data_IF_928542191042
#
_entry.id   IF_928542191042
#
_cell.length_a   1.000
_cell.length_b   1.000
_cell.length_c   1.000
_cell.angle_alpha   90.00
_cell.angle_beta   90.00
_cell.angle_gamma   90.00
#
_symmetry.space_group_name_H-M   'P 1'
#
loop_
_entity.id
_entity.type
_entity.pdbx_description
1 polymer ?
#
# COMPACT_ATOMS: atom_id res chain seq x y z
N UNK A 1 -8.52 -37.31 13.56
CA UNK A 1 -9.89 -36.80 13.42
C UNK A 1 -9.71 -35.19 12.93
N UNK A 2 -9.68 -34.91 14.25
CA UNK A 2 -9.77 -32.85 14.38
C UNK A 2 -8.46 -32.55 13.58
N UNK A 3 -7.29 -33.30 13.25
CA UNK A 3 -6.34 -31.94 12.51
C UNK A 3 -6.89 -32.11 11.02
N UNK A 4 -7.24 -33.27 10.78
CA UNK A 4 -7.48 -32.98 9.43
C UNK A 4 -8.67 -32.28 8.91
N UNK A 5 -9.63 -32.27 9.38
CA UNK A 5 -10.61 -30.94 9.24
C UNK A 5 -10.21 -29.75 9.61
N UNK A 6 -9.39 -29.37 10.54
CA UNK A 6 -9.04 -28.57 10.32
C UNK A 6 -7.80 -27.48 9.59
N UNK A 7 -7.23 -28.73 8.98
CA UNK A 7 -5.95 -28.58 7.77
C UNK A 7 -7.15 -28.08 6.54
N UNK A 8 -7.95 -28.90 6.18
CA UNK A 8 -8.73 -28.83 5.07
C UNK A 8 -9.27 -27.68 5.03
N UNK A 9 -10.03 -27.16 6.32
CA UNK A 9 -10.75 -26.26 6.52
C UNK A 9 -9.62 -24.53 6.39
N UNK A 10 -8.46 -24.79 6.76
CA UNK A 10 -7.55 -23.59 6.58
C UNK A 10 -7.09 -23.87 5.09
N UNK A 11 -7.01 -24.48 4.57
CA UNK A 11 -6.44 -24.72 2.91
C UNK A 11 -7.57 -23.87 2.11
N UNK A 12 -9.40 -24.33 2.61
CA UNK A 12 -10.13 -23.92 1.85
C UNK A 12 -10.27 -22.43 1.96
N UNK A 13 -10.06 -22.17 2.98
CA UNK A 13 -10.05 -20.74 3.14
C UNK A 13 -8.89 -19.81 2.82
N UNK A 14 -7.63 -20.61 2.66
CA UNK A 14 -6.64 -19.75 2.03
C UNK A 14 -6.66 -19.80 0.48
N UNK A 15 -7.22 -20.84 -0.17
CA UNK A 15 -7.76 -20.29 -1.61
C UNK A 15 -8.66 -19.75 -1.81
N UNK A 16 -9.73 -19.35 -0.85
CA UNK A 16 -10.74 -18.36 -1.03
C UNK A 16 -10.03 -16.86 -1.06
N UNK A 17 -9.10 -17.00 -0.41
CA UNK A 17 -8.29 -15.33 -0.07
C UNK A 17 -7.87 -14.69 -1.35
N UNK A 18 -7.34 -15.75 -1.65
CA UNK A 18 -6.41 -15.22 -3.27
C UNK A 18 -6.98 -14.35 -4.19
N UNK A 19 -8.37 -14.48 -4.64
CA UNK A 19 -8.60 -13.68 -5.54
C UNK A 19 -9.13 -12.22 -4.71
N UNK A 20 -9.99 -12.34 -3.57
CA UNK A 20 -9.81 -10.83 -2.57
C UNK A 20 -8.90 -9.79 -2.81
N UNK A 21 -7.92 -10.90 -2.30
CA UNK A 21 -6.25 -10.22 -1.96
C UNK A 21 -5.70 -9.62 -3.00
N UNK A 22 -5.21 -10.54 -4.28
CA UNK A 22 -5.22 -9.96 -6.00
C UNK A 22 -5.96 -8.41 -6.31
N UNK A 23 -7.23 -8.79 -5.91
CA UNK A 23 -7.95 -7.52 -6.18
C UNK A 23 -7.39 -6.08 -5.52
N UNK A 24 -7.16 -6.69 -3.90
CA UNK A 24 -6.81 -5.67 -3.36
C UNK A 24 -5.43 -5.18 -3.82
N UNK A 25 -4.65 -5.88 -3.99
CA UNK A 25 -3.41 -5.48 -4.25
C UNK A 25 -3.42 -4.39 -5.47
N UNK A 26 -4.29 -5.03 -6.55
CA UNK A 26 -4.48 -4.06 -7.95
C UNK A 26 -5.35 -2.72 -7.51
N UNK A 27 -5.83 -3.15 -6.35
CA UNK A 27 -6.82 -1.64 -6.09
C UNK A 27 -5.11 -0.40 -5.44
N UNK A 28 -4.44 -1.30 -4.55
CA UNK A 28 -3.81 -0.40 -3.90
C UNK A 28 -2.47 0.14 -4.74
N UNK A 29 -2.21 -0.82 -5.78
CA UNK A 29 -1.41 -0.52 -7.42
C UNK A 29 -1.93 0.72 -7.96
N UNK A 30 -3.37 0.97 -8.33
CA UNK A 30 -4.25 2.41 -8.92
C UNK A 30 -4.39 3.09 -7.58
N UNK A 31 -4.35 3.17 -6.88
CA UNK A 31 -4.07 4.17 -5.19
C UNK A 31 -2.78 4.67 -5.06
N UNK A 32 -1.53 3.88 -5.38
CA UNK A 32 -0.25 4.74 -5.47
C UNK A 32 -0.27 5.08 -6.64
N UNK A 33 -0.50 4.96 -7.49
CA UNK A 33 -0.20 5.80 -8.79
C UNK A 33 -1.42 6.69 -8.94
N UNK A 34 -2.56 6.55 -7.69
CA UNK A 34 -3.25 8.13 -8.17
C UNK A 34 -2.72 8.83 -7.23
N UNK A 35 -1.95 8.52 -5.74
CA UNK A 35 -0.98 9.33 -5.01
C UNK A 35 0.13 10.19 -5.48
N UNK A 36 0.67 9.15 -6.33
CA UNK A 36 1.66 10.06 -7.02
C UNK A 36 1.33 11.16 -8.00
N UNK A 37 -0.30 11.01 -8.52
CA UNK A 37 -0.90 12.32 -9.32
C UNK A 37 -1.38 13.69 -8.74
N UNK A 38 -1.79 13.14 -7.58
CA UNK A 38 -2.20 14.13 -6.49
C UNK A 38 -1.05 14.99 -5.70
N UNK A 39 0.20 14.36 -5.39
CA UNK A 39 1.20 15.25 -4.81
C UNK A 39 2.31 15.58 -6.09
N UNK A 40 1.96 15.54 -7.07
CA UNK A 40 2.62 16.17 -7.94
C UNK A 40 1.74 18.27 -8.08
N UNK A 41 0.96 17.32 -8.30
CA UNK A 41 -0.18 18.95 -8.30
C UNK A 41 -0.23 19.23 -7.04
N UNK A 42 -0.44 19.01 -6.04
CA UNK A 42 0.04 19.68 -4.27
C UNK A 42 1.13 20.57 -4.35
N UNK A 43 2.60 20.07 -4.75
CA UNK A 43 3.67 20.88 -4.31
C UNK A 43 3.37 22.28 -5.51
N UNK A 44 2.79 21.85 -6.48
CA UNK A 44 3.10 23.17 -7.93
C UNK A 44 1.83 24.37 -7.60
N UNK A 45 0.58 24.22 -6.72
CA UNK A 45 -0.34 24.83 -6.50
C UNK A 45 -1.09 24.91 -5.26
N UNK A 46 -1.63 23.63 -4.55
CA UNK A 46 -1.94 23.76 -2.90
C UNK A 46 -1.07 24.51 -1.92
N UNK A 47 0.49 23.94 -1.68
CA UNK A 47 0.95 24.60 -0.48
C UNK A 47 1.14 26.07 -0.84
N UNK A 48 1.51 26.60 -2.06
CA UNK A 48 1.53 28.18 -2.41
C UNK A 48 0.03 29.07 -1.62
N UNK A 49 -1.08 28.45 -2.20
CA UNK A 49 -2.56 28.77 -2.20
C UNK A 49 -2.68 28.77 -0.42
N UNK A 50 -2.11 27.41 0.32
CA UNK A 50 -2.47 27.71 1.98
C UNK A 50 -1.95 28.38 2.42
N UNK A 51 -0.05 28.36 2.46
CA UNK A 51 0.42 29.70 2.69
C UNK A 51 -0.15 31.27 2.49
N UNK A 52 -0.93 31.42 1.42
CA UNK A 52 -1.47 32.53 1.12
C UNK A 52 -2.61 32.83 1.73
N UNK A 53 -3.31 31.49 2.64
CA UNK A 53 -4.93 31.76 3.10
C UNK A 53 -4.42 32.35 4.45
N UNK A 54 -3.66 31.64 5.24
CA UNK A 54 -3.29 32.37 6.69
C UNK A 54 -3.81 31.14 7.66
N UNK A 55 -4.38 30.28 7.22
CA UNK A 55 -5.19 29.08 8.21
C UNK A 55 -4.61 27.57 8.62
N UNK A 56 -3.99 28.20 9.65
CA UNK A 56 -3.20 27.14 10.17
C UNK A 56 -4.28 25.28 10.63
N UNK A 57 -5.35 25.97 10.79
CA UNK A 57 -6.20 24.43 11.14
C UNK A 57 -6.33 23.23 9.72
N UNK A 58 -6.81 24.64 8.80
CA UNK A 58 -7.18 23.74 7.80
C UNK A 58 -5.96 23.34 7.09
N UNK A 59 -4.64 23.61 7.19
CA UNK A 59 -3.45 23.12 6.74
C UNK A 59 -3.04 21.79 7.56
N UNK A 60 -3.16 22.11 8.84
CA UNK A 60 -3.22 20.51 9.51
C UNK A 60 -4.18 19.58 9.48
N UNK A 61 -5.42 20.01 9.39
CA UNK A 61 -6.57 18.81 8.92
C UNK A 61 -6.18 18.40 7.82
N UNK A 62 -6.20 18.79 6.82
CA UNK A 62 -5.61 18.69 5.23
C UNK A 62 -4.12 17.67 5.67
N UNK A 63 -3.33 18.14 5.80
CA UNK A 63 -1.91 17.29 6.15
C UNK A 63 -2.09 16.05 6.88
N UNK A 64 -2.63 15.93 7.72
CA UNK A 64 -2.91 14.87 8.46
C UNK A 64 -4.08 13.76 7.73
N UNK A 65 -4.94 14.16 7.42
CA UNK A 65 -5.51 13.24 6.34
C UNK A 65 -5.27 12.67 5.30
N UNK A 66 -4.04 13.54 4.90
CA UNK A 66 -3.26 13.21 3.14
C UNK A 66 -2.11 12.31 3.89
N UNK A 67 -1.45 12.51 4.99
CA UNK A 67 -0.62 11.46 5.15
C UNK A 67 -0.75 10.29 6.06
N UNK A 68 -1.97 10.19 6.67
CA UNK A 68 -2.37 9.17 7.54
C UNK A 68 -2.72 8.14 5.73
N UNK A 69 -3.21 8.64 5.02
CA UNK A 69 -3.69 7.92 3.75
C UNK A 69 -2.31 7.13 2.72
N UNK A 70 -1.32 7.95 2.81
CA UNK A 70 -0.03 7.60 2.39
C UNK A 70 1.09 6.14 3.22
N UNK A 71 0.48 6.96 4.66
CA UNK A 71 0.81 5.82 5.39
C UNK A 71 -0.07 4.32 5.87
N UNK A 72 -0.87 4.72 5.46
CA UNK A 72 -1.68 3.11 5.28
C UNK A 72 -1.80 2.23 3.77
N UNK A 73 -1.28 3.24 2.85
CA UNK A 73 -1.14 2.20 1.41
C UNK A 73 0.78 1.61 1.58
N UNK A 74 1.40 2.51 2.77
CA UNK A 74 2.33 1.83 2.91
C UNK A 74 2.67 0.79 3.74
N UNK A 75 1.98 0.52 4.72
CA UNK A 75 1.77 -0.64 5.49
C UNK A 75 0.81 -1.43 5.24
N UNK A 76 -0.04 -1.62 4.47
CA UNK A 76 -0.95 -2.34 3.93
C UNK A 76 -0.35 -3.27 2.85
N UNK A 77 -0.25 -2.52 1.79
CA UNK A 77 0.76 -3.15 0.29
C UNK A 77 1.28 -4.10 0.75
N UNK A 78 3.05 -4.33 1.25
CA UNK A 78 3.42 -4.86 1.43
C UNK A 78 2.74 -6.11 2.07
N UNK A 79 1.88 -5.92 3.00
CA UNK A 79 1.37 -7.08 3.43
C UNK A 79 0.37 -8.14 2.95
N UNK A 80 -0.27 -7.33 1.90
CA UNK A 80 -0.90 -7.86 0.76
C UNK A 80 -0.06 -8.83 0.03
N UNK A 81 0.91 -8.36 -0.92
CA UNK A 81 1.95 -8.57 -1.57
C UNK A 81 2.59 -9.80 -0.69
N UNK A 82 2.74 -9.85 0.59
CA UNK A 82 3.39 -11.52 1.36
C UNK A 82 2.15 -12.26 1.57
N UNK A 83 1.06 -11.99 1.35
CA UNK A 83 -0.26 -12.63 1.51
C UNK A 83 -0.39 -13.60 0.03
N UNK A 84 -0.49 -12.39 -0.63
CA UNK A 84 -0.24 -13.21 -2.64
C UNK A 84 0.89 -14.15 -2.79
N UNK A 85 1.82 -13.92 -2.07
CA UNK A 85 3.18 -14.99 -2.29
C UNK A 85 2.96 -16.22 -1.61
N UNK A 86 2.43 -16.41 -0.15
CA UNK A 86 2.72 -17.38 0.45
C UNK A 86 0.68 -17.76 0.19
N UNK A 87 -0.34 -17.53 -0.08
CA UNK A 87 -1.61 -18.57 -0.61
C UNK A 87 -1.33 -19.06 -1.83
N UNK A 88 -0.48 -18.76 -3.14
CA UNK A 88 -0.43 -19.53 -4.28
C UNK A 88 0.79 -20.65 -3.67
N UNK A 89 1.79 -20.53 -3.03
CA UNK A 89 2.57 -21.23 -2.79
C UNK A 89 2.15 -22.71 -2.05
N UNK A 90 1.52 -23.01 -1.53
CA UNK A 90 0.82 -23.65 -0.77
C UNK A 90 0.33 -24.85 -1.46
N UNK A 91 -0.69 -24.98 -2.72
CA UNK A 91 -1.25 -25.66 -3.43
C UNK A 91 0.26 -25.87 -4.21
N UNK A 92 0.94 -25.11 -4.37
CA UNK A 92 1.83 -25.43 -5.83
C UNK A 92 3.08 -26.10 -5.51
N UNK A 93 3.30 -25.85 -3.72
CA UNK A 93 4.23 -27.30 -3.26
C UNK A 93 3.48 -28.37 -2.68
N UNK A 94 1.99 -28.59 -2.81
CA UNK A 94 1.47 -30.02 -2.76
C UNK A 94 1.26 -30.54 -4.06
N UNK A 95 1.06 -29.79 -5.32
CA UNK A 95 1.37 -30.46 -6.63
C UNK A 95 2.60 -30.81 -7.05
N UNK A 96 3.75 -30.37 -6.38
CA UNK A 96 5.01 -31.13 -6.48
C UNK A 96 5.47 -31.74 -5.95
N UNK A 97 4.79 -32.68 -5.14
CA UNK A 97 4.90 -33.88 -4.18
C UNK A 97 3.82 -35.09 -5.13
N UNK A 98 3.26 -34.27 -5.78
CA UNK A 98 2.02 -35.17 -7.17
C UNK A 98 2.93 -34.86 -8.52
N UNK A 99 4.49 -34.42 -8.54
CA UNK A 99 4.89 -34.63 -9.83
C UNK A 99 4.60 -33.66 -10.87
N UNK A 100 4.13 -32.49 -10.12
CA UNK A 100 3.54 -31.84 -11.37
C UNK A 100 3.82 -30.34 -10.97
N UNK A 101 5.33 -30.09 -11.60
CA UNK A 101 5.96 -29.04 -11.26
C UNK A 101 5.22 -27.39 -12.31
N UNK A 102 4.61 -27.94 -13.30
CA UNK A 102 3.59 -26.83 -14.20
C UNK A 102 3.07 -26.35 -12.90
N UNK A 103 2.48 -26.44 -12.44
CA UNK A 103 1.51 -26.34 -11.41
C UNK A 103 2.43 -25.00 -10.20
N UNK A 104 3.43 -25.62 -9.71
CA UNK A 104 4.26 -24.79 -8.87
C UNK A 104 5.03 -23.88 -9.71
N UNK A 105 5.34 -23.80 -11.18
CA UNK A 105 6.21 -22.74 -11.47
C UNK A 105 4.71 -21.41 -11.57
N UNK A 106 3.57 -21.97 -12.17
CA UNK A 106 2.55 -21.21 -12.33
C UNK A 106 2.16 -20.18 -10.97
N UNK A 107 2.89 -21.12 -9.67
CA UNK A 107 2.14 -20.61 -8.11
C UNK A 107 3.54 -19.40 -7.93
N UNK A 108 4.44 -19.68 -8.07
CA UNK A 108 5.56 -18.99 -8.07
C UNK A 108 5.68 -17.46 -8.93
N UNK A 109 5.25 -17.74 -10.26
CA UNK A 109 5.08 -16.33 -10.86
C UNK A 109 4.42 -15.64 -10.63
N UNK A 110 2.67 -15.81 -9.99
CA UNK A 110 1.59 -15.35 -9.05
C UNK A 110 2.38 -14.67 -8.11
N UNK A 111 3.03 -15.39 -7.33
CA UNK A 111 4.02 -15.06 -6.06
C UNK A 111 4.78 -13.71 -5.88
N UNK A 112 5.67 -14.21 -7.03
CA UNK A 112 6.43 -13.03 -7.31
C UNK A 112 5.71 -11.70 -7.71
N UNK A 113 4.86 -11.81 -8.98
CA UNK A 113 4.41 -10.60 -9.07
C UNK A 113 3.35 -9.50 -8.11
N UNK A 114 3.07 -10.88 -7.25
CA UNK A 114 2.09 -10.18 -6.14
C UNK A 114 2.90 -9.37 -5.23
N UNK A 115 4.37 -9.95 -5.10
CA UNK A 115 4.93 -9.26 -4.15
C UNK A 115 5.93 -8.16 -4.46
N UNK A 116 6.17 -7.84 -5.59
CA UNK A 116 6.67 -7.14 -6.48
C UNK A 116 5.62 -5.67 -6.11
N UNK A 117 4.34 -5.97 -7.11
CA UNK A 117 3.56 -5.05 -7.02
C UNK A 117 3.12 -4.75 -5.44
N UNK A 118 3.53 -5.44 -4.34
CA UNK A 118 3.07 -4.87 -3.03
C UNK A 118 4.03 -3.67 -2.29
N UNK A 119 5.62 -4.00 -2.60
CA UNK A 119 6.75 -3.59 -2.29
C UNK A 119 6.83 -2.15 -3.43
N UNK A 120 6.34 -2.13 -4.15
CA UNK A 120 6.36 -1.08 -5.37
C UNK A 120 5.55 -0.20 -4.63
N UNK A 121 4.25 -0.60 -4.56
CA UNK A 121 2.89 0.11 -3.97
C UNK A 121 3.19 0.67 -2.85
N UNK A 122 3.90 0.08 -1.52
CA UNK A 122 4.28 0.36 -0.14
C UNK A 122 5.31 1.38 -0.36
N UNK A 123 6.34 0.83 -1.11
CA UNK A 123 7.67 2.30 -1.25
C UNK A 123 7.03 3.53 -1.57
N UNK A 124 5.97 3.60 -2.87
CA UNK A 124 5.33 5.22 -3.50
C UNK A 124 4.69 5.36 -2.16
N UNK A 125 3.85 4.72 -1.27
CA UNK A 125 3.26 5.33 0.05
C UNK A 125 3.83 6.05 0.85
N UNK A 126 5.31 5.59 1.17
CA UNK A 126 6.27 5.72 1.94
C UNK A 126 7.24 6.95 1.85
N UNK A 127 7.37 7.08 0.44
CA UNK A 127 7.92 8.14 -0.28
C UNK A 127 7.22 9.47 -0.24
N UNK A 128 5.86 9.09 -0.64
CA UNK A 128 5.05 10.60 -0.74
C UNK A 128 4.78 10.79 0.91
N UNK A 129 4.52 9.95 1.48
CA UNK A 129 4.35 10.44 3.30
C UNK A 129 5.23 11.18 3.64
N UNK A 130 7.04 10.58 3.24
CA UNK A 130 7.45 11.73 3.65
C UNK A 130 7.88 13.26 3.46
N UNK A 131 7.75 13.01 2.24
CA UNK A 131 7.69 14.13 0.76
C UNK A 131 6.32 15.16 1.54
N UNK A 132 5.30 14.83 1.65
CA UNK A 132 4.46 15.71 2.47
C UNK A 132 4.66 15.84 3.72
N UNK A 133 5.36 15.33 4.85
CA UNK A 133 5.27 15.74 6.08
C UNK A 133 6.60 17.15 5.78
N UNK A 134 7.48 16.77 4.97
CA UNK A 134 8.47 17.72 4.74
C UNK A 134 7.91 19.38 4.34
N UNK A 135 6.56 19.12 3.23
CA UNK A 135 6.45 20.18 2.96
C UNK A 135 5.12 20.95 3.93
N UNK A 136 4.35 20.15 4.12
CA UNK A 136 3.43 20.70 5.53
C UNK A 136 4.16 21.10 6.42
N UNK A 137 5.36 20.65 7.32
CA UNK A 137 5.70 21.33 8.11
C UNK A 137 6.79 22.66 7.73
N UNK A 138 7.42 22.87 6.69
CA UNK A 138 8.15 23.72 5.98
C UNK A 138 6.87 24.94 5.59
N UNK A 139 6.04 24.31 5.29
CA UNK A 139 4.63 25.54 5.58
C UNK A 139 3.96 26.18 6.34
N UNK A 140 4.20 25.32 7.62
CA UNK A 140 3.60 26.21 9.06
C UNK A 140 4.74 26.67 9.36
N UNK A 141 6.06 26.10 9.47
CA UNK A 141 7.20 27.27 9.39
C UNK A 141 7.14 28.60 9.24
N UNK A 142 6.64 28.58 7.88
CA UNK A 142 6.84 29.80 7.09
C UNK A 142 5.61 30.90 7.37
N UNK A 143 4.61 29.81 7.82
CA UNK A 143 3.35 30.68 8.27
C UNK A 143 3.36 31.27 9.82
N UNK A 144 4.29 30.60 11.03
CA UNK A 144 4.33 31.02 12.30
C UNK A 144 5.04 32.18 12.51
N UNK A 145 6.69 32.08 11.08
CA UNK A 145 7.56 33.38 11.29
C UNK A 145 6.64 34.42 10.81
N UNK A 146 5.50 34.28 10.31
CA UNK A 146 4.91 35.74 9.35
C UNK A 146 3.84 36.02 10.45
N UNK A 147 2.95 35.23 11.42
CA UNK A 147 2.66 36.18 12.83
C UNK A 147 3.73 36.19 13.70
N UNK A 148 4.37 36.14 13.89
CA UNK A 148 5.62 36.67 14.59
C UNK A 148 6.43 38.31 14.29
N UNK A 149 6.12 38.83 12.98
CA UNK A 149 6.56 39.72 12.76
C UNK A 149 5.25 40.88 12.41
#
# INVERSE_FOLDING_TARGET
MFSSISLGLMHQISSFLLEPVSWALLFFVALSIYEIGITIGERTIEIKRLIKTNDTNLVLGLAKSRIERADFITRLAPMLGLMGTLIPLGPGLAALGDGDVSVLSTAMSVAFDTTVLGLLSGMTGFVIARLRRRWYDNALNIMDNKNEK
#
